data_IF_749989074550
#
_entry.id   IF_749989074550
#
_cell.length_a   1.000
_cell.length_b   1.000
_cell.length_c   1.000
_cell.angle_alpha   90.00
_cell.angle_beta   90.00
_cell.angle_gamma   90.00
#
_symmetry.space_group_name_H-M   'P 1'
#
loop_
_entity.id
_entity.type
_entity.pdbx_description
1 polymer ?
#
# COMPACT_ATOMS: atom_id res chain seq x y z
N UNK A 1 9.55 -23.20 -6.42
CA UNK A 1 9.71 -22.61 -6.08
C UNK A 1 9.21 -21.04 -5.91
N UNK A 2 8.68 -20.15 -5.03
CA UNK A 2 8.11 -18.86 -5.68
C UNK A 2 9.34 -17.84 -5.50
N UNK A 3 9.85 -17.32 -6.27
CA UNK A 3 10.50 -16.21 -6.41
C UNK A 3 9.93 -14.82 -5.37
N UNK A 4 10.34 -14.34 -4.41
CA UNK A 4 9.42 -13.57 -3.30
C UNK A 4 9.83 -12.21 -4.63
N UNK A 5 8.53 -11.78 -5.17
CA UNK A 5 9.11 -10.39 -5.73
C UNK A 5 9.07 -9.80 -4.95
N UNK A 6 9.85 -8.52 -4.89
CA UNK A 6 10.13 -7.66 -4.20
C UNK A 6 9.01 -6.87 -4.13
N UNK A 7 8.23 -6.18 -2.53
CA UNK A 7 7.15 -5.81 -2.35
C UNK A 7 6.87 -4.82 -3.08
N UNK A 8 7.94 -4.17 -3.45
CA UNK A 8 7.54 -2.83 -4.46
C UNK A 8 6.96 -2.59 -5.71
N UNK A 9 7.73 -4.29 -6.05
CA UNK A 9 7.23 -5.16 -7.66
C UNK A 9 6.00 -5.40 -7.86
N UNK A 10 5.29 -5.77 -6.54
CA UNK A 10 3.75 -6.04 -6.08
C UNK A 10 3.06 -4.93 -6.15
N UNK A 11 3.27 -4.00 -5.77
CA UNK A 11 2.76 -2.43 -5.48
C UNK A 11 2.86 -1.94 -7.39
N UNK A 12 3.59 -2.07 -7.81
CA UNK A 12 3.71 -1.58 -9.44
C UNK A 12 2.87 -2.51 -10.52
N UNK A 13 3.02 -3.98 -10.07
CA UNK A 13 1.85 -4.84 -10.54
C UNK A 13 0.34 -4.86 -10.38
N UNK A 14 -0.14 -4.00 -9.60
CA UNK A 14 -1.84 -3.81 -9.29
C UNK A 14 -1.75 -2.40 -10.02
N UNK A 15 -1.22 -1.36 -10.72
CA UNK A 15 -0.69 -0.60 -11.77
C UNK A 15 -1.59 -0.67 -13.12
N UNK A 16 -0.70 -2.25 -13.36
CA UNK A 16 -1.06 -3.19 -14.66
C UNK A 16 -2.69 -3.54 -15.06
N UNK A 17 -2.91 -2.55 -16.12
CA UNK A 17 -4.34 -2.90 -16.63
C UNK A 17 -4.57 -4.18 -16.47
N UNK A 18 -4.18 -5.59 -16.89
CA UNK A 18 -4.11 -6.49 -17.12
C UNK A 18 -4.48 -7.73 -15.97
N UNK A 19 -4.33 -6.90 -14.87
CA UNK A 19 -4.93 -7.49 -13.09
C UNK A 19 -6.18 -7.02 -13.04
N UNK A 20 -6.71 -6.45 -13.55
CA UNK A 20 -7.58 -5.32 -13.87
C UNK A 20 -9.29 -6.01 -13.32
N UNK A 21 -8.85 -6.78 -14.21
CA UNK A 21 -9.96 -8.37 -14.11
C UNK A 21 -10.27 -9.16 -12.87
N UNK A 22 -9.06 -9.31 -12.68
CA UNK A 22 -8.99 -10.23 -10.95
C UNK A 22 -7.63 -9.78 -10.38
N UNK A 23 -7.91 -8.70 -9.63
CA UNK A 23 -6.92 -8.25 -8.92
C UNK A 23 -6.66 -8.94 -7.56
N UNK A 24 -7.85 -9.81 -7.15
CA UNK A 24 -7.70 -10.39 -5.57
C UNK A 24 -6.63 -11.51 -5.68
N UNK A 25 -6.09 -12.07 -6.56
CA UNK A 25 -4.80 -12.92 -6.34
C UNK A 25 -3.36 -12.16 -5.54
N UNK A 26 -3.49 -10.77 -6.39
CA UNK A 26 -2.26 -10.04 -6.47
C UNK A 26 -2.53 -9.34 -4.88
N UNK A 27 -3.48 -8.60 -4.14
CA UNK A 27 -4.10 -8.14 -2.74
C UNK A 27 -3.89 -9.50 -2.21
N UNK A 28 -4.14 -10.65 -1.96
CA UNK A 28 -3.53 -11.17 -0.99
C UNK A 28 -2.39 -12.06 -0.96
N UNK A 29 -1.38 -11.64 -1.88
CA UNK A 29 0.15 -11.69 -1.64
C UNK A 29 0.44 -11.09 -1.01
N UNK A 30 0.03 -9.44 -1.43
CA UNK A 30 0.48 -8.17 -0.81
C UNK A 30 0.13 -8.26 0.83
N UNK A 31 -1.13 -8.86 1.55
CA UNK A 31 -1.53 -8.71 2.53
C UNK A 31 -0.86 -10.03 3.08
N UNK A 32 -0.09 -10.83 2.62
CA UNK A 32 1.36 -12.13 3.08
C UNK A 32 1.88 -11.09 3.92
N UNK A 33 2.45 -9.85 2.97
CA UNK A 33 3.76 -9.31 3.61
C UNK A 33 3.66 -8.41 4.35
N UNK A 34 2.30 -8.32 5.20
CA UNK A 34 1.84 -7.40 6.32
C UNK A 34 2.15 -5.97 5.58
N UNK A 35 2.51 -4.86 6.54
CA UNK A 35 2.09 -3.81 6.16
C UNK A 35 3.33 -2.82 5.47
N UNK A 36 3.43 -2.84 3.84
CA UNK A 36 4.76 -2.28 3.13
C UNK A 36 5.23 -1.18 3.43
N UNK A 37 6.31 -0.80 3.92
CA UNK A 37 6.87 0.71 3.90
C UNK A 37 7.73 0.84 3.33
N UNK A 38 7.39 2.33 2.43
CA UNK A 38 8.43 2.28 1.13
C UNK A 38 8.86 3.98 1.83
N UNK A 39 9.63 4.36 2.67
CA UNK A 39 9.96 5.87 3.27
C UNK A 39 10.91 6.39 2.10
N UNK A 40 11.70 5.68 1.32
CA UNK A 40 12.21 6.88 0.26
C UNK A 40 10.82 6.96 -0.93
N UNK A 41 9.83 6.51 -0.51
CA UNK A 41 8.39 7.19 -1.57
C UNK A 41 7.28 7.78 -0.52
N UNK A 42 7.77 8.24 0.43
CA UNK A 42 6.81 8.66 1.54
C UNK A 42 5.38 7.89 1.86
N UNK A 43 5.42 6.62 1.35
CA UNK A 43 4.63 5.68 1.35
C UNK A 43 4.49 4.47 2.09
N UNK A 44 3.40 4.39 2.80
CA UNK A 44 3.02 2.91 3.64
C UNK A 44 1.71 2.66 3.08
N UNK A 45 1.87 1.67 2.81
CA UNK A 45 0.27 0.34 2.40
C UNK A 45 -0.01 -0.57 3.30
N UNK A 46 -1.36 -0.46 4.05
CA UNK A 46 -1.99 -1.15 4.96
C UNK A 46 -2.64 -2.13 3.68
N UNK A 47 -3.28 -3.03 4.67
CA UNK A 47 -3.82 -4.26 3.75
C UNK A 47 -3.82 -5.26 4.46
N UNK A 48 -3.96 -5.45 5.66
CA UNK A 48 -5.12 -6.32 6.62
C UNK A 48 -5.94 -5.71 7.05
N UNK A 49 -7.30 -6.22 7.11
CA UNK A 49 -8.80 -5.42 7.75
C UNK A 49 -8.10 -4.76 9.14
N UNK A 50 -7.17 -5.03 10.34
CA UNK A 50 -7.10 -4.65 11.20
C UNK A 50 -6.30 -2.79 11.08
N UNK A 51 -5.37 -3.12 10.28
CA UNK A 51 -4.54 -1.99 9.96
C UNK A 51 -5.05 -1.19 9.36
N UNK A 52 -6.25 -1.54 8.05
CA UNK A 52 -7.22 -0.30 7.63
C UNK A 52 -7.78 0.28 8.10
N UNK A 53 -8.28 -0.53 9.32
CA UNK A 53 -9.40 -0.07 10.37
C UNK A 53 -8.82 0.89 10.88
N UNK A 54 -7.87 0.28 11.95
CA UNK A 54 -7.47 1.09 13.00
C UNK A 54 -6.69 2.82 11.79
N UNK A 55 -6.62 2.77 11.01
CA UNK A 55 -6.12 3.98 10.33
C UNK A 55 -6.76 4.83 9.97
N UNK A 56 -8.02 4.54 9.59
CA UNK A 56 -9.46 4.49 9.33
C UNK A 56 -10.13 5.61 10.86
N UNK A 57 -9.62 5.52 11.71
CA UNK A 57 -10.04 5.92 12.86
C UNK A 57 -8.83 6.43 14.12
N UNK A 58 -7.70 6.35 13.54
CA UNK A 58 -6.41 7.12 14.23
C UNK A 58 -6.45 8.53 13.78
N UNK A 59 -6.58 9.08 15.31
CA UNK A 59 -6.64 10.37 16.10
C UNK A 59 -6.00 11.46 14.67
N UNK A 60 -4.55 11.05 14.50
CA UNK A 60 -3.54 11.36 13.22
C UNK A 60 -3.87 11.86 11.72
N UNK A 61 -4.84 10.55 11.70
CA UNK A 61 -4.92 10.22 10.11
C UNK A 61 -5.90 11.52 9.46
N UNK A 62 -5.28 12.05 8.44
CA UNK A 62 -6.22 13.38 7.62
C UNK A 62 -5.98 13.21 5.95
N UNK A 63 -6.86 13.38 5.62
CA UNK A 63 -7.52 13.65 4.16
C UNK A 63 -6.59 14.76 3.73
N UNK A 64 -6.17 16.00 4.71
CA UNK A 64 -6.32 17.30 3.68
C UNK A 64 -4.82 16.93 3.34
N UNK A 65 -4.67 17.43 1.56
CA UNK A 65 -3.91 17.33 1.06
C UNK A 65 -2.39 18.15 1.53
N UNK A 66 -2.28 19.38 2.32
CA UNK A 66 -1.26 20.01 2.32
C UNK A 66 -0.84 19.49 3.63
N UNK A 67 -1.26 18.33 4.63
CA UNK A 67 -0.94 17.47 5.65
C UNK A 67 0.35 16.29 4.93
N UNK A 68 0.25 15.84 3.88
CA UNK A 68 0.86 15.12 2.99
C UNK A 68 2.15 15.13 2.71
N UNK A 69 3.36 14.15 3.58
CA UNK A 69 4.78 14.76 3.68
C UNK A 69 5.54 14.62 2.03
N UNK A 70 4.89 14.68 0.70
CA UNK A 70 4.93 14.69 -0.18
C UNK A 70 5.15 16.04 -0.67
N UNK A 71 3.76 16.86 0.04
CA UNK A 71 3.52 17.84 -0.62
C UNK A 71 4.16 18.80 0.05
N UNK A 72 4.18 18.54 1.60
CA UNK A 72 5.23 19.25 2.09
C UNK A 72 6.90 19.70 1.70
N UNK A 73 7.59 18.17 1.20
CA UNK A 73 8.54 18.80 0.56
C UNK A 73 8.89 19.32 -1.01
N UNK A 74 7.43 19.38 -1.57
CA UNK A 74 7.89 19.98 -2.95
C UNK A 74 7.97 21.50 -2.98
#
# INVERSE_FOLDING_TARGET
MTTAAEPQSLLLQMLDPAVRADPYPLYRQIRSHGPLQLPGNNLTVFSSYADCDEVLRHPASASDRLKSTAAQRA
#
